data_IF_279483371474
#
_entry.id   IF_279483371474
#
_cell.length_a   1.000
_cell.length_b   1.000
_cell.length_c   1.000
_cell.angle_alpha   90.00
_cell.angle_beta   90.00
_cell.angle_gamma   90.00
#
_symmetry.space_group_name_H-M   'P 1'
#
loop_
_entity.id
_entity.type
_entity.pdbx_description
1 polymer ?
#
# COMPACT_ATOMS: atom_id res chain seq x y z
N UNK A 1 -51.42 -3.93 11.81
CA UNK A 1 -51.64 -4.21 10.05
C UNK A 1 -50.88 -3.32 9.73
N UNK A 2 -49.27 -2.68 9.18
CA UNK A 2 -48.60 -1.89 8.54
C UNK A 2 -48.74 -2.04 7.10
N UNK A 3 -49.63 -1.45 6.47
CA UNK A 3 -48.99 -1.52 4.69
C UNK A 3 -47.91 -1.00 4.55
N UNK A 4 -46.73 -1.58 3.66
CA UNK A 4 -45.99 -1.31 2.82
C UNK A 4 -46.49 -0.68 1.54
N UNK A 5 -45.75 0.20 0.94
CA UNK A 5 -46.32 0.95 -0.50
C UNK A 5 -45.52 0.51 -1.72
N UNK A 6 -45.49 -0.35 -2.70
CA UNK A 6 -45.22 -0.64 -3.92
C UNK A 6 -43.91 0.45 -4.31
N UNK A 7 -43.00 -0.45 -4.35
CA UNK A 7 -41.55 0.03 -5.45
C UNK A 7 -42.05 0.00 -6.88
N UNK A 8 -42.42 0.96 -7.64
CA UNK A 8 -42.47 0.95 -8.80
C UNK A 8 -41.21 1.39 -9.60
N UNK A 9 -40.94 0.67 -10.25
CA UNK A 9 -39.29 0.49 -11.37
C UNK A 9 -39.23 1.92 -12.09
N UNK A 10 -38.15 1.94 -12.42
CA UNK A 10 -37.59 3.40 -12.73
C UNK A 10 -35.98 3.53 -13.06
N UNK A 11 -35.83 3.17 -13.80
CA UNK A 11 -34.40 4.05 -14.96
C UNK A 11 -33.35 3.36 -14.01
N UNK A 12 -32.30 3.34 -14.94
CA UNK A 12 -30.70 3.29 -15.22
C UNK A 12 -30.60 4.55 -15.05
N UNK A 13 -30.24 4.44 -13.57
CA UNK A 13 -29.05 5.87 -13.70
C UNK A 13 -27.58 5.16 -13.31
N UNK A 14 -27.05 6.00 -14.82
CA UNK A 14 -25.46 5.75 -14.87
C UNK A 14 -24.71 6.32 -13.68
N UNK A 15 -24.10 5.67 -13.28
CA UNK A 15 -23.65 6.11 -11.87
C UNK A 15 -22.27 6.31 -12.59
N UNK A 16 -22.00 7.84 -12.64
CA UNK A 16 -20.91 8.89 -13.28
C UNK A 16 -19.99 8.51 -12.16
N UNK A 17 -19.28 7.42 -12.13
CA UNK A 17 -18.33 7.95 -11.07
C UNK A 17 -16.86 8.81 -11.86
N UNK A 18 -17.25 10.04 -10.90
CA UNK A 18 -16.58 11.38 -11.32
C UNK A 18 -15.27 11.10 -10.01
N UNK A 19 -14.34 10.48 -10.18
CA UNK A 19 -12.86 9.91 -9.49
C UNK A 19 -12.08 11.35 -9.71
N UNK A 20 -12.78 12.54 -9.38
CA UNK A 20 -12.28 13.76 -9.77
C UNK A 20 -11.62 14.15 -8.20
N UNK A 21 -10.26 13.79 -8.36
CA UNK A 21 -9.45 14.32 -7.15
C UNK A 21 -7.76 13.83 -7.19
N UNK A 22 -7.66 12.44 -7.52
CA UNK A 22 -6.42 11.86 -7.62
C UNK A 22 -5.51 11.92 -8.67
N UNK A 23 -5.29 13.25 -8.98
CA UNK A 23 -4.69 13.35 -10.32
C UNK A 23 -3.01 13.25 -10.07
N UNK A 24 -2.85 11.94 -9.95
CA UNK A 24 -1.53 11.30 -9.65
C UNK A 24 -1.70 10.14 -10.34
N UNK A 25 -1.61 10.03 -12.09
CA UNK A 25 -0.72 8.56 -12.70
C UNK A 25 0.67 9.12 -12.21
N UNK A 26 0.88 8.80 -10.75
CA UNK A 26 2.54 8.39 -10.73
C UNK A 26 2.40 6.86 -11.29
N UNK A 27 2.90 6.69 -12.55
CA UNK A 27 3.66 5.66 -13.32
C UNK A 27 5.16 5.88 -12.48
N UNK A 28 4.86 5.09 -11.43
CA UNK A 28 6.37 4.38 -11.58
C UNK A 28 7.07 3.71 -12.62
N UNK A 29 7.80 5.15 -13.23
CA UNK A 29 8.33 4.44 -14.20
C UNK A 29 9.45 3.65 -13.75
N UNK A 30 9.71 2.00 -13.37
CA UNK A 30 10.48 1.13 -12.11
C UNK A 30 11.60 1.18 -13.33
N UNK A 31 12.70 0.73 -13.52
CA UNK A 31 13.94 0.60 -14.44
C UNK A 31 13.28 -0.83 -14.66
N UNK A 32 14.10 -1.29 -15.56
CA UNK A 32 13.84 -3.00 -16.36
C UNK A 32 13.87 -4.04 -15.26
N UNK A 33 14.43 -4.16 -14.54
CA UNK A 33 14.42 -4.99 -13.33
C UNK A 33 13.03 -5.27 -12.51
N UNK A 34 12.40 -3.88 -12.53
CA UNK A 34 10.62 -4.27 -11.72
C UNK A 34 9.89 -5.15 -12.89
N UNK A 35 10.18 -5.41 -13.61
CA UNK A 35 9.67 -6.57 -14.59
C UNK A 35 9.49 -7.63 -14.44
N UNK A 36 9.16 -8.08 -13.16
CA UNK A 36 9.56 -9.28 -12.56
C UNK A 36 9.68 -10.75 -13.46
N UNK A 37 10.27 -11.66 -13.33
CA UNK A 37 10.10 -13.12 -13.91
C UNK A 37 9.72 -14.10 -13.15
N UNK A 38 9.02 -14.96 -14.32
CA UNK A 38 8.61 -16.31 -13.42
C UNK A 38 7.29 -16.29 -12.25
N UNK A 39 8.14 -16.25 -10.82
CA UNK A 39 8.04 -16.40 -9.48
C UNK A 39 6.76 -14.32 -9.33
N UNK A 40 7.74 -13.53 -9.97
CA UNK A 40 7.81 -12.38 -9.70
C UNK A 40 7.22 -11.94 -11.25
N UNK A 41 6.21 -12.68 -11.57
CA UNK A 41 5.99 -11.90 -12.65
C UNK A 41 4.04 -11.61 -12.34
N UNK A 42 3.97 -10.17 -13.83
CA UNK A 42 2.23 -10.20 -13.83
C UNK A 42 1.23 -11.25 -13.21
N UNK A 43 1.34 -12.07 -13.43
CA UNK A 43 0.70 -12.73 -13.11
C UNK A 43 0.11 -13.34 -12.09
N UNK A 44 1.76 -14.15 -11.18
CA UNK A 44 1.75 -14.02 -9.58
C UNK A 44 1.08 -12.86 -8.86
N UNK A 45 1.67 -12.19 -9.17
CA UNK A 45 0.91 -10.36 -8.77
C UNK A 45 -0.50 -10.37 -8.85
N UNK A 46 -1.06 -10.98 -10.35
CA UNK A 46 -2.56 -10.70 -10.62
C UNK A 46 -3.13 -12.08 -9.07
N UNK A 47 -2.43 -12.78 -9.18
CA UNK A 47 -3.16 -14.21 -8.02
C UNK A 47 -2.51 -13.56 -6.61
N UNK A 48 -2.20 -12.81 -6.61
CA UNK A 48 -2.53 -12.26 -4.90
C UNK A 48 -3.12 -11.13 -4.96
N UNK A 49 -3.55 -10.28 -5.87
CA UNK A 49 -4.67 -9.37 -6.19
C UNK A 49 -6.05 -9.77 -5.72
N UNK A 50 -6.04 -11.39 -6.37
CA UNK A 50 -7.90 -12.27 -6.64
C UNK A 50 -7.74 -12.60 -5.35
N UNK A 51 -6.51 -13.53 -4.42
CA UNK A 51 -7.02 -13.87 -3.32
C UNK A 51 -7.06 -12.58 -1.78
N UNK A 52 -6.58 -11.50 -2.55
CA UNK A 52 -7.10 -9.89 -1.54
C UNK A 52 -8.45 -9.36 -1.74
N UNK A 53 -8.56 -9.54 -3.31
CA UNK A 53 -10.21 -9.21 -3.01
C UNK A 53 -11.00 -10.29 -2.08
N UNK A 54 -11.18 -11.81 -2.46
CA UNK A 54 -11.65 -12.84 -1.77
C UNK A 54 -11.52 -12.34 -0.54
N UNK A 55 -10.30 -11.48 0.02
CA UNK A 55 -10.43 -11.50 1.41
C UNK A 55 -10.93 -9.84 2.00
N UNK A 56 -11.43 -9.58 1.32
CA UNK A 56 -12.91 -8.60 1.50
C UNK A 56 -11.49 -7.00 1.59
N UNK A 57 -11.06 -7.06 0.69
CA UNK A 57 -10.06 -5.65 0.33
C UNK A 57 -10.90 -5.43 -1.06
N UNK A 58 -11.71 -4.40 -1.02
CA UNK A 58 -13.04 -4.02 -2.19
C UNK A 58 -12.24 -2.46 -2.46
N UNK A 59 -10.91 -1.84 -1.64
CA UNK A 59 -10.36 -0.42 -2.51
C UNK A 59 -9.52 -0.46 -3.27
N UNK A 60 -9.90 0.06 -4.80
CA UNK A 60 -9.47 -0.24 -5.80
C UNK A 60 -8.25 0.59 -5.71
N UNK A 61 -7.68 1.50 -5.10
CA UNK A 61 -6.35 2.36 -5.08
C UNK A 61 -5.58 1.75 -4.13
N UNK A 62 -5.75 1.02 -2.98
CA UNK A 62 -5.57 0.15 -2.62
C UNK A 62 -4.92 -1.18 -3.65
N UNK A 63 -5.84 -1.86 -3.59
CA UNK A 63 -5.48 -3.15 -4.93
C UNK A 63 -4.30 -2.79 -6.01
N UNK A 64 -4.53 -1.23 -6.61
CA UNK A 64 -3.68 -1.07 -7.77
C UNK A 64 -2.14 -0.08 -7.10
N UNK A 65 -1.92 -0.17 -5.83
CA UNK A 65 -0.48 0.13 -5.19
C UNK A 65 -0.25 -1.40 -4.75
N UNK A 66 -0.99 -2.11 -4.28
CA UNK A 66 -0.47 -3.34 -3.84
C UNK A 66 0.53 -4.31 -4.90
N UNK A 67 -0.43 -4.01 -6.28
CA UNK A 67 -0.32 -4.60 -7.63
C UNK A 67 0.65 -4.35 -7.83
N UNK A 68 1.13 -2.67 -8.04
CA UNK A 68 2.28 -2.12 -8.68
C UNK A 68 3.73 -1.83 -8.01
N UNK A 69 3.52 -2.16 -6.67
CA UNK A 69 5.05 -1.58 -6.17
C UNK A 69 5.51 -3.04 -6.49
N UNK A 70 6.60 -3.21 -6.61
CA UNK A 70 7.48 -4.39 -6.87
C UNK A 70 7.82 -5.34 -5.19
N UNK A 71 7.19 -5.48 -4.67
CA UNK A 71 7.43 -6.49 -3.33
C UNK A 71 8.31 -7.52 -3.08
N UNK A 72 9.12 -7.62 -4.10
CA UNK A 72 10.37 -8.27 -4.31
C UNK A 72 11.26 -7.81 -3.95
N UNK A 73 11.15 -6.41 -4.66
CA UNK A 73 12.67 -5.56 -3.84
C UNK A 73 12.95 -5.66 -2.12
N UNK A 74 11.93 -5.59 -1.95
CA UNK A 74 11.49 -5.10 -0.47
C UNK A 74 11.80 -6.26 0.48
N UNK A 75 12.49 -7.48 -0.07
CA UNK A 75 12.94 -8.49 0.43
C UNK A 75 14.16 -9.33 0.63
N UNK A 76 14.99 -10.30 1.07
CA UNK A 76 15.82 -10.99 0.55
C UNK A 76 16.20 -11.53 -0.71
N UNK A 77 16.99 -11.37 -1.66
CA UNK A 77 17.04 -11.87 -3.03
C UNK A 77 16.49 -13.25 -3.09
N UNK A 78 17.15 -14.08 -2.08
CA UNK A 78 16.79 -16.13 -1.51
C UNK A 78 15.36 -16.24 -1.24
N UNK A 79 14.23 -15.04 -1.17
CA UNK A 79 12.86 -14.59 -0.68
C UNK A 79 12.38 -14.39 -2.12
N UNK A 80 12.48 -13.56 -2.91
CA UNK A 80 12.21 -13.06 -4.08
C UNK A 80 11.08 -14.00 -4.38
N UNK A 81 11.47 -15.22 -4.82
CA UNK A 81 10.16 -15.99 -5.79
C UNK A 81 8.63 -16.32 -4.67
N UNK A 82 9.07 -15.92 -3.11
CA UNK A 82 7.71 -16.06 -2.11
C UNK A 82 7.61 -14.27 -1.97
N UNK A 83 8.00 -13.54 -2.31
CA UNK A 83 7.37 -12.14 -1.92
C UNK A 83 6.11 -12.16 -2.67
N UNK A 84 5.55 -12.73 -3.36
CA UNK A 84 3.86 -12.41 -3.73
C UNK A 84 3.12 -13.57 -2.85
N UNK A 85 3.26 -14.62 -2.08
CA UNK A 85 2.97 -15.14 -1.20
C UNK A 85 2.27 -14.25 -0.25
N UNK A 86 0.60 -14.54 0.28
CA UNK A 86 0.30 -13.70 1.11
C UNK A 86 0.68 -14.07 2.84
N UNK A 87 1.73 -14.34 3.09
CA UNK A 87 3.00 -14.45 3.56
C UNK A 87 3.98 -13.58 4.54
N UNK A 88 3.93 -13.72 6.21
CA UNK A 88 4.97 -12.60 5.91
C UNK A 88 6.60 -13.32 5.94
N UNK A 89 7.65 -12.17 5.60
CA UNK A 89 8.40 -12.72 5.30
C UNK A 89 9.60 -11.78 5.64
N UNK A 90 11.47 -12.62 6.24
CA UNK A 90 12.51 -11.93 7.00
C UNK A 90 12.77 -10.97 6.51
N UNK A 91 13.28 -9.66 6.75
CA UNK A 91 13.78 -8.64 6.01
C UNK A 91 15.42 -8.36 6.70
N UNK A 92 15.79 -9.41 7.73
CA UNK A 92 17.07 -9.27 8.44
C UNK A 92 17.02 -8.20 9.47
N UNK A 93 17.71 -8.32 10.24
CA UNK A 93 17.42 -7.90 11.87
C UNK A 93 16.79 -7.90 12.46
N UNK A 94 16.17 -9.91 12.49
CA UNK A 94 14.90 -10.11 13.15
C UNK A 94 13.93 -9.32 12.76
N UNK A 95 13.38 -8.70 12.00
CA UNK A 95 12.04 -7.86 11.40
C UNK A 95 12.06 -8.70 10.28
N UNK A 96 10.17 -8.63 9.85
CA UNK A 96 9.72 -8.95 8.83
C UNK A 96 8.82 -7.50 7.99
N UNK A 97 8.94 -8.13 6.95
CA UNK A 97 7.70 -7.67 5.91
C UNK A 97 6.17 -8.27 6.39
N UNK A 98 5.31 -7.34 6.56
CA UNK A 98 3.86 -8.02 7.06
C UNK A 98 3.15 -8.62 5.47
N UNK A 99 2.03 -9.40 5.63
CA UNK A 99 1.80 -9.99 4.42
C UNK A 99 1.27 -8.86 4.27
N UNK A 100 0.71 -9.11 2.62
CA UNK A 100 0.06 -8.38 1.95
C UNK A 100 -1.31 -7.96 1.97
N UNK A 101 -1.99 -9.07 2.61
CA UNK A 101 -3.57 -8.78 3.20
C UNK A 101 -3.18 -7.57 4.31
N UNK A 102 -2.56 -7.57 5.20
CA UNK A 102 -2.45 -6.93 6.26
C UNK A 102 -2.02 -5.33 6.10
N UNK A 103 -1.41 -5.33 4.85
CA UNK A 103 -0.67 -4.16 4.60
C UNK A 103 -2.29 -3.68 3.70
N UNK A 104 -2.70 -4.59 3.12
CA UNK A 104 -3.80 -3.85 2.10
C UNK A 104 -4.92 -3.93 3.38
N UNK A 105 -5.00 -4.64 4.27
CA UNK A 105 -6.71 -3.80 5.20
C UNK A 105 -6.34 -2.56 6.17
N UNK A 106 -4.99 -2.81 6.31
CA UNK A 106 -4.76 -0.72 6.94
C UNK A 106 -4.36 0.02 6.40
N UNK A 107 -4.29 -0.18 5.20
CA UNK A 107 -4.33 0.81 3.91
C UNK A 107 -5.58 1.15 3.41
N UNK A 108 -6.41 0.41 3.36
CA UNK A 108 -7.90 1.16 3.16
C UNK A 108 -8.81 1.20 4.39
N UNK A 109 -8.63 0.46 5.52
CA UNK A 109 -8.91 1.63 7.03
C UNK A 109 -8.71 3.19 7.21
N UNK A 110 -7.53 2.91 6.60
CA UNK A 110 -7.05 4.37 6.59
C UNK A 110 -7.34 5.19 5.86
N UNK A 111 -8.02 4.86 4.84
CA UNK A 111 -8.37 5.29 3.25
C UNK A 111 -9.70 5.44 3.60
N UNK A 112 -10.48 4.51 4.10
CA UNK A 112 -12.04 4.96 4.03
C UNK A 112 -12.64 5.24 5.57
N UNK A 113 -13.57 5.96 4.75
CA UNK A 113 -14.90 6.72 6.04
C UNK A 113 -15.95 5.32 6.19
N UNK A 114 -16.76 5.62 7.26
CA UNK A 114 -17.67 4.47 7.78
C UNK A 114 -18.90 4.88 6.96
N UNK A 115 -18.58 5.60 5.93
CA UNK A 115 -19.72 5.79 4.25
C UNK A 115 -19.26 5.51 2.94
N UNK A 116 -18.32 4.97 3.08
CA UNK A 116 -17.56 4.34 1.84
C UNK A 116 -16.81 5.84 1.41
N UNK A 117 -17.18 6.79 1.48
CA UNK A 117 -16.14 7.86 1.24
C UNK A 117 -14.36 7.75 1.10
N UNK A 118 -13.62 8.45 0.65
CA UNK A 118 -12.32 8.48 0.35
C UNK A 118 -11.85 9.44 1.34
N UNK A 119 -11.27 9.19 2.77
CA UNK A 119 -10.20 10.02 3.75
C UNK A 119 -9.06 11.25 2.70
N UNK A 120 -8.96 12.53 2.73
CA UNK A 120 -7.88 12.71 2.02
C UNK A 120 -6.67 13.16 2.74
N UNK A 121 -5.85 12.28 3.02
CA UNK A 121 -4.76 12.20 3.84
C UNK A 121 -3.45 13.20 3.46
N UNK A 122 -3.28 14.24 4.96
CA UNK A 122 -2.46 15.32 4.04
C UNK A 122 -1.13 14.91 4.66
N UNK A 123 -1.20 14.02 5.93
CA UNK A 123 -0.12 13.55 6.43
C UNK A 123 -0.31 12.04 7.10
N UNK A 124 0.66 11.19 7.24
CA UNK A 124 0.61 9.97 7.83
C UNK A 124 1.88 9.61 8.18
N UNK A 125 1.68 9.22 9.75
CA UNK A 125 2.79 8.99 10.66
C UNK A 125 2.77 7.33 10.89
N UNK A 126 3.72 6.51 9.74
CA UNK A 126 4.14 4.97 10.22
C UNK A 126 5.32 4.86 11.11
N UNK A 127 5.07 4.14 12.02
CA UNK A 127 5.89 3.42 12.85
C UNK A 127 6.05 2.58 12.64
N UNK A 128 7.51 1.91 12.28
CA UNK A 128 8.30 1.29 12.19
C UNK A 128 8.42 0.60 10.64
N UNK A 129 9.33 1.92 10.45
CA UNK A 129 9.76 1.75 8.20
C UNK A 129 10.04 0.10 7.91
N UNK A 130 10.83 -0.68 8.61
CA UNK A 130 11.25 -1.70 8.36
C UNK A 130 12.11 -1.60 7.18
N UNK A 131 11.47 -2.20 5.58
CA UNK A 131 11.96 -2.42 4.58
C UNK A 131 11.37 -1.48 3.78
N UNK A 132 10.42 -0.55 3.89
CA UNK A 132 10.01 0.57 3.28
C UNK A 132 8.39 -0.22 2.66
N UNK A 133 8.30 -1.25 2.33
CA UNK A 133 6.90 -1.64 1.68
C UNK A 133 6.04 -0.96 1.96
N UNK A 134 5.52 -0.61 3.18
CA UNK A 134 4.27 -0.28 3.71
C UNK A 134 4.57 1.83 3.09
N UNK A 135 5.49 2.11 3.15
CA UNK A 135 5.53 3.21 2.80
C UNK A 135 5.48 3.79 1.37
N UNK A 136 5.96 2.47 0.56
CA UNK A 136 5.63 2.46 -0.77
C UNK A 136 4.61 2.58 -1.40
N UNK A 137 3.48 1.57 -0.43
CA UNK A 137 2.37 1.56 -0.84
C UNK A 137 1.74 3.21 -0.52
N UNK A 138 1.69 3.48 0.60
CA UNK A 138 1.01 4.86 1.01
C UNK A 138 1.65 5.70 0.46
N UNK A 139 2.96 5.72 -0.15
CA UNK A 139 3.19 7.66 -0.49
C UNK A 139 2.12 8.24 -1.60
N UNK A 140 2.14 7.25 -2.44
CA UNK A 140 0.93 7.79 -3.85
C UNK A 140 -0.42 8.14 -2.74
N UNK A 141 -0.66 7.39 -1.95
CA UNK A 141 -1.96 7.61 -1.73
C UNK A 141 -2.11 9.00 -0.43
N UNK A 142 -1.15 9.57 -0.31
CA UNK A 142 -1.12 10.24 0.67
C UNK A 142 -0.38 11.82 0.51
N UNK A 143 -0.90 12.75 0.81
CA UNK A 143 0.06 13.93 1.09
C UNK A 143 1.76 13.94 1.16
N UNK A 144 2.08 13.48 2.43
CA UNK A 144 3.53 13.15 2.77
C UNK A 144 3.10 11.95 3.97
N UNK A 145 4.30 11.18 4.07
CA UNK A 145 4.54 10.10 5.00
C UNK A 145 5.69 10.50 5.32
N UNK A 146 6.06 10.53 7.02
CA UNK A 146 6.65 10.42 8.09
C UNK A 146 6.69 9.11 8.48
N UNK A 147 8.04 8.33 8.46
CA UNK A 147 8.21 7.42 9.11
C UNK A 147 9.38 7.17 9.97
N UNK A 148 9.18 6.46 10.73
CA UNK A 148 10.39 5.82 11.66
C UNK A 148 10.67 4.96 12.41
N UNK A 149 11.87 5.18 11.98
CA UNK A 149 12.80 3.15 12.33
C UNK A 149 13.59 3.47 12.95
N UNK A 150 14.20 2.16 14.10
CA UNK A 150 14.64 2.21 15.18
C UNK A 150 16.19 1.63 14.57
N UNK A 151 16.50 0.70 13.97
CA UNK A 151 17.18 -0.27 13.09
C UNK A 151 17.97 0.55 11.98
N UNK A 152 18.88 1.11 12.56
CA UNK A 152 19.55 2.19 11.43
C UNK A 152 20.30 1.17 10.28
N UNK A 153 20.58 0.29 10.46
CA UNK A 153 20.76 -0.32 8.86
C UNK A 153 19.86 -0.72 7.87
N UNK A 154 18.65 -1.03 8.27
CA UNK A 154 17.77 -1.21 7.76
C UNK A 154 16.71 0.36 7.31
N UNK A 155 16.85 1.32 7.92
CA UNK A 155 16.65 2.72 7.20
C UNK A 155 17.26 3.00 6.75
N UNK A 156 18.96 2.59 6.65
CA UNK A 156 20.08 3.13 5.73
C UNK A 156 19.37 2.74 3.98
N UNK A 157 19.27 1.22 4.00
CA UNK A 157 19.06 0.26 2.82
C UNK A 157 17.40 1.23 2.19
N UNK A 158 16.49 1.25 3.27
CA UNK A 158 15.23 1.71 2.71
C UNK A 158 15.46 2.97 2.06
N UNK A 159 16.21 3.99 2.76
CA UNK A 159 16.21 4.84 2.04
C UNK A 159 16.88 4.77 0.56
N UNK A 160 17.70 4.27 0.46
CA UNK A 160 18.34 3.93 -1.16
C UNK A 160 17.22 3.21 -2.27
N UNK A 161 16.42 2.26 -1.48
CA UNK A 161 15.65 1.79 -2.30
C UNK A 161 13.93 2.14 -2.30
N UNK A 162 13.74 3.43 -1.43
CA UNK A 162 12.51 4.63 -1.91
C UNK A 162 12.94 5.34 -2.81
N UNK A 163 14.34 5.70 -2.46
CA UNK A 163 14.77 7.15 -3.45
C UNK A 163 15.15 6.06 -5.32
N UNK A 164 15.23 5.20 -5.54
CA UNK A 164 15.60 4.24 -6.70
C UNK A 164 14.17 4.08 -7.63
N UNK A 165 13.28 3.78 -6.52
CA UNK A 165 11.84 3.91 -6.56
C UNK A 165 11.56 5.18 -7.08
N UNK A 166 11.95 6.44 -7.11
CA UNK A 166 11.54 7.50 -7.07
C UNK A 166 10.39 8.28 -6.23
N UNK A 167 10.13 7.79 -5.14
CA UNK A 167 9.11 7.95 -3.83
C UNK A 167 9.67 9.35 -3.43
N UNK A 168 9.32 10.51 -3.37
CA UNK A 168 9.66 11.52 -3.02
C UNK A 168 9.19 12.32 -1.76
N UNK A 169 7.53 11.70 -1.71
CA UNK A 169 6.55 12.82 -0.59
C UNK A 169 6.96 11.76 0.87
N UNK A 170 8.32 11.45 0.84
CA UNK A 170 8.50 10.50 2.47
C UNK A 170 9.57 11.57 2.91
N UNK A 171 9.41 11.37 4.86
CA UNK A 171 10.02 12.15 5.68
C UNK A 171 10.81 10.32 6.67
N UNK A 172 12.49 10.16 6.25
CA UNK A 172 12.80 9.19 7.41
C UNK A 172 13.47 9.39 8.74
N UNK A 173 12.99 9.02 9.52
CA UNK A 173 13.97 9.37 11.24
C UNK A 173 14.40 8.05 11.33
N UNK A 174 15.45 8.11 11.87
CA UNK A 174 16.20 7.49 12.96
C UNK A 174 15.51 7.75 14.20
N UNK A 175 14.50 7.09 14.94
CA UNK A 175 14.13 7.34 16.49
C UNK A 175 13.59 6.11 17.09
N UNK A 176 13.30 6.17 18.25
CA UNK A 176 12.09 5.51 19.02
C UNK A 176 10.67 5.78 18.68
N UNK A 177 9.59 5.23 18.23
CA UNK A 177 8.66 5.43 17.38
C UNK A 177 7.60 5.91 18.66
N UNK A 178 7.59 5.24 19.76
CA UNK A 178 7.04 5.43 21.01
C UNK A 178 6.37 6.92 21.37
N UNK A 179 7.61 7.66 20.47
CA UNK A 179 7.36 9.49 21.08
C UNK A 179 6.48 10.01 19.86
N UNK A 180 6.03 9.42 18.85
CA UNK A 180 5.76 9.81 17.56
C UNK A 180 6.81 11.04 16.91
N UNK A 181 6.56 12.16 16.51
CA UNK A 181 7.16 12.55 15.73
C UNK A 181 6.13 14.13 15.71
N UNK A 182 6.61 14.85 17.10
CA UNK A 182 6.05 16.27 16.97
C UNK A 182 6.57 17.36 16.22
N UNK A 183 5.68 18.38 15.48
CA UNK A 183 6.43 19.04 14.64
C UNK A 183 6.09 18.67 13.27
N UNK A 184 5.22 17.55 13.00
CA UNK A 184 5.44 17.36 11.44
C UNK A 184 4.32 17.70 10.78
#
# INVERSE_FOLDING_TARGET
MITLPELQSGSQRQCRSEYFGYSGKVSLNAPAHTQGIGMTSARTRERLINRLLDNGITNQLVLDRVRSVPRHLFVQEALASRAYEDDALPIGFGQTISQPLIVALMTQALLEESDGSLRKMKKVLEIGTGCGYQTAVLAPLVGTVYSIERVAPLLQETRKRLSSLNIANIRLRRDDGHRGWPGQ
#
